data_IF_457849127398
#
_entry.id   IF_457849127398
#
_cell.length_a   1.000
_cell.length_b   1.000
_cell.length_c   1.000
_cell.angle_alpha   90.00
_cell.angle_beta   90.00
_cell.angle_gamma   90.00
#
_symmetry.space_group_name_H-M   'P 1'
#
loop_
_entity.id
_entity.type
_entity.pdbx_description
1 polymer ?
#
# COMPACT_ATOMS: atom_id res chain seq x y z
N UNK A 1 33.75 -12.13 26.52
CA UNK A 1 33.72 -11.02 27.51
C UNK A 1 32.02 -10.56 27.06
N UNK A 2 31.38 -11.05 28.46
CA UNK A 2 29.97 -11.36 28.90
C UNK A 2 29.54 -9.73 28.92
N UNK A 3 28.71 -9.23 27.62
CA UNK A 3 27.80 -8.09 27.81
C UNK A 3 26.97 -8.02 29.20
N UNK A 4 27.13 -7.44 29.54
CA UNK A 4 25.86 -7.14 30.97
C UNK A 4 25.12 -6.10 30.29
N UNK A 5 23.70 -6.82 29.76
CA UNK A 5 22.16 -6.47 29.82
C UNK A 5 21.82 -6.02 30.92
N UNK A 6 21.54 -4.01 30.91
CA UNK A 6 21.13 -3.26 32.08
C UNK A 6 19.66 -3.74 31.58
N UNK A 7 19.13 -4.49 32.28
CA UNK A 7 17.24 -4.59 32.36
C UNK A 7 16.66 -3.55 33.38
N UNK A 8 16.21 -2.47 32.72
CA UNK A 8 15.04 -1.61 33.72
C UNK A 8 13.55 -2.07 33.64
N UNK A 9 13.13 -2.59 34.90
CA UNK A 9 11.53 -3.13 34.61
C UNK A 9 10.62 -2.17 35.39
N UNK A 10 10.07 -1.35 34.48
CA UNK A 10 8.64 -0.63 35.08
C UNK A 10 8.09 -1.07 35.99
N UNK A 11 7.41 -0.38 37.16
CA UNK A 11 6.59 -1.40 38.51
C UNK A 11 5.14 -1.99 37.56
N UNK A 12 4.69 -3.07 37.39
CA UNK A 12 3.34 -3.34 37.30
C UNK A 12 2.38 -3.15 38.47
N UNK A 13 1.11 -2.57 37.79
CA UNK A 13 0.17 -2.59 38.61
C UNK A 13 -0.28 -3.41 38.70
N UNK A 14 -0.55 -4.40 39.41
CA UNK A 14 -1.33 -5.71 39.74
C UNK A 14 -2.86 -5.57 39.75
N UNK A 15 -3.36 -6.12 38.92
CA UNK A 15 -4.81 -6.76 38.39
C UNK A 15 -5.22 -6.79 37.06
N UNK A 16 -4.48 -6.39 36.01
CA UNK A 16 -5.01 -6.47 34.46
C UNK A 16 -4.45 -7.53 33.86
N UNK A 17 -4.78 -8.96 33.50
CA UNK A 17 -4.18 -9.33 32.47
C UNK A 17 -3.92 -8.96 30.86
N UNK A 18 -3.82 -7.86 30.92
CA UNK A 18 -4.12 -7.03 29.28
C UNK A 18 -3.32 -5.83 29.97
N UNK A 19 -2.72 -5.39 30.97
CA UNK A 19 -1.39 -4.85 31.62
C UNK A 19 -0.43 -5.44 31.00
N UNK A 20 0.09 -6.29 30.28
CA UNK A 20 1.38 -6.88 30.02
C UNK A 20 2.57 -5.71 30.70
N UNK A 21 3.59 -5.73 31.53
CA UNK A 21 4.70 -4.90 30.97
C UNK A 21 5.74 -4.67 30.15
N UNK A 22 5.94 -3.60 30.31
CA UNK A 22 6.97 -3.17 29.05
C UNK A 22 8.47 -3.66 29.63
N UNK A 23 9.10 -4.44 29.12
CA UNK A 23 10.29 -4.55 29.52
C UNK A 23 11.31 -3.49 28.54
N UNK A 24 12.60 -2.98 29.02
CA UNK A 24 13.36 -2.42 28.85
C UNK A 24 14.61 -2.85 28.14
N UNK A 25 15.53 -3.19 26.99
CA UNK A 25 16.47 -3.45 27.25
C UNK A 25 17.53 -2.96 26.12
N UNK A 26 18.93 -2.45 26.63
CA UNK A 26 19.72 -2.74 25.63
C UNK A 26 20.48 -3.31 25.34
N UNK A 27 20.90 -4.16 24.09
CA UNK A 27 21.92 -5.14 23.85
C UNK A 27 22.68 -4.05 22.16
N UNK A 28 23.71 -3.87 22.41
CA UNK A 28 24.40 -3.91 21.86
C UNK A 28 23.98 -2.15 21.68
N UNK A 29 24.06 -1.83 20.05
CA UNK A 29 24.05 -0.38 19.99
C UNK A 29 22.06 -0.03 20.18
N UNK A 30 21.72 -1.62 19.95
CA UNK A 30 19.72 -1.36 19.99
C UNK A 30 19.19 -1.71 21.28
N UNK A 31 18.14 -0.96 21.46
CA UNK A 31 17.39 -0.22 22.46
C UNK A 31 16.13 -1.31 22.18
N UNK A 32 15.69 -1.86 22.81
CA UNK A 32 14.35 -2.83 22.95
C UNK A 32 13.12 -2.63 23.66
N UNK A 33 12.02 -2.12 22.70
CA UNK A 33 11.15 -1.85 23.82
C UNK A 33 10.30 -3.55 23.75
N UNK A 34 9.85 -4.30 24.85
CA UNK A 34 9.06 -5.26 23.99
C UNK A 34 8.49 -5.82 25.41
N UNK A 35 7.31 -6.94 25.07
CA UNK A 35 6.18 -7.79 26.30
C UNK A 35 7.36 -8.50 26.79
N UNK A 36 7.15 -8.82 27.99
CA UNK A 36 8.56 -10.15 29.23
C UNK A 36 8.31 -11.26 27.98
N UNK A 37 6.84 -11.97 27.42
CA UNK A 37 6.81 -13.20 27.23
C UNK A 37 8.00 -12.96 25.50
N UNK A 38 8.24 -12.14 24.62
CA UNK A 38 8.72 -12.06 23.65
C UNK A 38 10.06 -11.48 23.59
N UNK A 39 10.46 -11.78 25.29
CA UNK A 39 12.23 -11.53 25.46
C UNK A 39 13.02 -13.18 24.89
N UNK A 40 12.34 -13.91 24.70
CA UNK A 40 13.02 -15.06 23.99
C UNK A 40 13.33 -15.01 22.99
N UNK A 41 12.08 -14.85 21.99
CA UNK A 41 12.33 -15.35 20.77
C UNK A 41 12.81 -13.82 20.42
N UNK A 42 13.01 -12.44 20.84
CA UNK A 42 13.59 -11.50 20.20
C UNK A 42 15.23 -11.00 20.88
N UNK A 43 15.37 -11.46 21.82
CA UNK A 43 16.64 -11.39 22.55
C UNK A 43 17.51 -12.86 22.89
N UNK A 44 16.84 -14.03 22.57
CA UNK A 44 17.51 -15.52 23.08
C UNK A 44 18.58 -15.82 22.21
N UNK A 45 19.46 -16.91 22.37
CA UNK A 45 20.39 -17.54 21.80
C UNK A 45 19.89 -17.89 20.00
N UNK A 46 19.09 -18.16 19.68
CA UNK A 46 17.92 -18.66 18.82
C UNK A 46 17.90 -17.20 18.05
N UNK A 47 17.82 -16.14 18.43
CA UNK A 47 17.28 -14.70 17.86
C UNK A 47 17.88 -14.73 16.31
N UNK A 48 17.69 -13.57 15.69
CA UNK A 48 18.14 -13.03 14.10
C UNK A 48 19.03 -12.16 14.34
N UNK A 49 19.32 -11.87 13.86
CA UNK A 49 20.18 -10.27 13.41
C UNK A 49 18.73 -9.98 12.98
N UNK A 50 18.07 -9.06 13.62
CA UNK A 50 16.82 -8.20 13.14
C UNK A 50 16.93 -7.49 12.20
N UNK A 51 18.23 -6.69 12.15
CA UNK A 51 18.70 -5.87 11.13
C UNK A 51 19.31 -6.21 9.71
N UNK A 52 19.76 -7.15 9.96
CA UNK A 52 20.81 -8.25 9.25
C UNK A 52 19.82 -9.55 8.51
N UNK A 53 18.44 -9.33 8.25
CA UNK A 53 17.88 -10.84 7.60
C UNK A 53 17.88 -11.42 6.53
N UNK A 54 18.89 -10.26 5.59
CA UNK A 54 18.94 -11.00 4.35
C UNK A 54 20.28 -11.94 4.49
N UNK A 55 20.62 -12.13 5.71
CA UNK A 55 21.72 -13.23 5.61
C UNK A 55 21.66 -14.66 5.96
N UNK A 56 20.65 -14.29 6.80
CA UNK A 56 19.52 -15.45 7.78
C UNK A 56 18.97 -16.03 6.84
N UNK A 57 19.01 -17.46 7.23
CA UNK A 57 18.31 -18.66 6.01
C UNK A 57 16.97 -18.51 6.25
N UNK A 58 16.53 -18.53 7.82
CA UNK A 58 14.98 -18.49 7.85
C UNK A 58 14.28 -17.57 7.54
N UNK A 59 14.74 -16.27 7.35
CA UNK A 59 14.01 -15.26 6.45
C UNK A 59 13.80 -14.99 5.39
N UNK A 60 12.25 -14.88 5.09
CA UNK A 60 11.96 -14.56 3.45
C UNK A 60 11.38 -13.14 3.21
N UNK A 61 11.77 -12.20 2.26
CA UNK A 61 11.52 -11.22 1.87
C UNK A 61 9.86 -11.35 1.16
N UNK A 62 9.10 -10.79 2.42
CA UNK A 62 7.89 -10.69 2.03
C UNK A 62 7.41 -9.33 1.17
N UNK A 63 8.17 -8.12 1.24
CA UNK A 63 8.01 -7.52 0.71
C UNK A 63 9.11 -6.00 0.82
N UNK A 64 9.18 -5.16 -0.33
CA UNK A 64 10.10 -4.53 -0.65
C UNK A 64 9.92 -2.97 -0.48
N UNK A 65 10.34 -1.79 -0.12
CA UNK A 65 9.41 -0.79 -0.96
C UNK A 65 10.93 -0.02 -0.11
N UNK A 66 11.26 1.00 -0.68
CA UNK A 66 12.21 2.62 -1.13
C UNK A 66 12.65 2.42 0.75
N UNK A 67 11.70 2.47 1.76
CA UNK A 67 12.64 2.80 3.05
C UNK A 67 12.08 1.71 3.75
N UNK A 68 11.28 0.33 3.18
CA UNK A 68 10.64 -0.36 4.41
C UNK A 68 10.76 -1.62 3.18
N UNK A 69 11.48 -2.73 4.39
CA UNK A 69 11.57 -4.32 4.06
C UNK A 69 10.60 -4.42 5.40
N UNK A 70 10.05 -5.75 4.87
CA UNK A 70 9.44 -6.74 5.49
C UNK A 70 9.49 -8.00 5.50
N UNK A 71 9.78 -8.65 6.20
CA UNK A 71 10.70 -10.51 6.36
C UNK A 71 9.13 -11.09 7.06
N UNK A 72 9.45 -12.36 6.38
CA UNK A 72 8.78 -13.21 7.35
C UNK A 72 9.64 -14.74 8.22
N UNK A 73 9.97 -14.24 9.09
CA UNK A 73 10.75 -15.09 9.91
C UNK A 73 10.52 -16.63 10.74
N UNK A 74 11.01 -17.66 10.34
CA UNK A 74 10.27 -19.01 10.45
C UNK A 74 11.54 -19.15 12.24
N UNK A 75 10.82 -19.04 13.23
CA UNK A 75 11.38 -19.23 14.65
C UNK A 75 11.07 -20.73 15.39
N UNK A 76 11.58 -21.18 15.87
CA UNK A 76 11.38 -22.85 16.60
C UNK A 76 9.68 -22.59 17.55
N UNK A 77 9.50 -21.44 17.89
CA UNK A 77 8.20 -21.00 18.56
C UNK A 77 7.02 -20.60 17.36
N UNK A 78 7.63 -20.15 16.02
CA UNK A 78 6.37 -19.81 15.67
C UNK A 78 7.33 -18.91 14.39
N UNK A 79 5.94 -18.01 13.48
CA UNK A 79 6.49 -17.09 12.52
C UNK A 79 5.96 -15.82 13.13
N UNK A 80 7.50 -15.17 12.73
CA UNK A 80 6.92 -13.94 13.22
C UNK A 80 7.35 -12.76 12.00
N UNK A 81 7.26 -11.68 11.84
CA UNK A 81 7.04 -10.52 10.62
C UNK A 81 7.46 -9.82 11.59
N UNK A 82 9.20 -9.14 10.57
CA UNK A 82 10.07 -7.93 10.45
C UNK A 82 9.66 -6.84 9.91
N UNK A 83 9.40 -6.05 10.21
CA UNK A 83 9.41 -4.82 9.43
C UNK A 83 10.43 -4.01 9.91
N UNK A 84 11.27 -3.80 8.85
CA UNK A 84 12.63 -3.43 9.16
C UNK A 84 12.34 -1.84 8.47
N UNK A 85 12.45 -0.46 9.06
CA UNK A 85 12.74 1.00 8.29
C UNK A 85 14.08 0.98 8.31
N UNK A 86 14.25 1.73 7.17
CA UNK A 86 15.57 2.17 6.81
C UNK A 86 15.82 3.49 7.17
N UNK A 87 16.91 4.02 8.16
CA UNK A 87 16.97 5.48 8.10
C UNK A 87 16.85 6.42 7.14
N UNK A 88 16.80 7.06 6.57
CA UNK A 88 16.97 8.33 5.35
C UNK A 88 18.74 8.72 6.09
N UNK A 89 19.89 8.21 5.08
CA UNK A 89 21.12 8.75 5.19
C UNK A 89 21.15 10.25 5.02
N UNK A 90 20.29 11.16 4.59
CA UNK A 90 19.59 12.36 3.56
C UNK A 90 20.42 13.42 5.46
N UNK A 91 20.72 14.45 4.28
CA UNK A 91 21.61 15.57 5.24
C UNK A 91 20.31 16.76 5.59
N UNK A 92 20.58 17.87 6.37
CA UNK A 92 19.67 19.03 7.03
C UNK A 92 18.25 18.52 6.67
N UNK A 93 17.90 18.33 5.55
CA UNK A 93 16.30 18.06 5.11
C UNK A 93 15.88 17.12 6.07
N UNK A 94 16.64 16.18 5.60
CA UNK A 94 16.13 14.59 5.75
C UNK A 94 15.90 14.67 7.56
N UNK A 95 17.07 15.40 7.94
CA UNK A 95 16.78 15.72 9.84
C UNK A 95 15.65 16.47 9.87
N UNK A 96 15.12 17.53 9.45
CA UNK A 96 13.94 18.20 9.72
C UNK A 96 12.24 17.52 9.22
N UNK A 97 12.42 16.33 8.20
CA UNK A 97 11.79 15.69 7.69
C UNK A 97 11.28 14.39 8.86
N UNK A 98 12.52 13.90 9.34
CA UNK A 98 12.67 13.13 10.33
C UNK A 98 11.73 13.32 11.73
N UNK A 99 12.06 14.93 12.13
CA UNK A 99 10.95 14.79 13.49
C UNK A 99 9.46 14.92 13.08
N UNK A 100 9.22 15.50 11.95
CA UNK A 100 7.56 15.07 11.33
C UNK A 100 7.39 13.66 11.01
N UNK A 101 8.22 12.92 10.99
CA UNK A 101 8.08 11.45 10.15
C UNK A 101 8.36 10.55 11.24
N UNK A 102 9.66 10.43 12.45
CA UNK A 102 10.00 9.98 13.81
C UNK A 102 8.92 8.95 14.13
N UNK A 103 9.68 7.76 13.84
CA UNK A 103 8.89 6.39 14.87
C UNK A 103 7.75 5.90 13.79
N UNK A 104 8.25 5.97 13.28
CA UNK A 104 7.01 4.87 12.23
C UNK A 104 6.66 3.39 13.29
N UNK A 105 7.76 2.72 13.61
CA UNK A 105 7.84 1.69 13.85
C UNK A 105 7.31 1.52 15.65
N UNK A 106 7.85 2.77 16.06
CA UNK A 106 7.59 3.14 17.78
C UNK A 106 6.16 3.07 17.54
N UNK A 107 5.20 4.23 16.71
CA UNK A 107 4.02 4.27 16.68
C UNK A 107 3.09 3.31 16.40
N UNK A 108 3.44 2.49 15.53
CA UNK A 108 2.60 1.14 15.27
C UNK A 108 2.67 0.48 16.40
N UNK A 109 3.82 -0.02 16.91
CA UNK A 109 4.19 -0.55 17.91
C UNK A 109 3.17 -0.02 19.55
N UNK A 110 3.26 1.48 19.76
CA UNK A 110 2.60 1.80 20.67
C UNK A 110 0.63 1.55 20.05
N UNK A 111 0.53 1.94 19.15
CA UNK A 111 -0.70 1.47 18.29
C UNK A 111 -1.36 0.15 18.92
N UNK A 112 -0.37 -1.26 18.71
CA UNK A 112 -0.55 -2.44 18.70
C UNK A 112 -1.23 -2.44 20.03
N UNK A 113 -0.52 -1.87 20.81
CA UNK A 113 -0.45 -2.46 22.26
C UNK A 113 -1.38 -1.36 23.32
N UNK A 114 -2.07 -0.37 22.37
CA UNK A 114 -3.31 0.21 22.83
C UNK A 114 -4.49 -0.38 22.06
N UNK A 115 -4.42 -0.90 20.74
CA UNK A 115 -5.44 -1.85 20.48
C UNK A 115 -5.60 -3.40 21.64
N UNK A 116 -4.78 -3.58 22.16
CA UNK A 116 -4.60 -4.71 23.07
C UNK A 116 -5.12 -4.64 24.14
N UNK A 117 -4.93 -3.39 25.04
CA UNK A 117 -5.01 -2.93 26.15
C UNK A 117 -7.10 -2.98 25.88
N UNK A 118 -7.38 -2.28 24.87
CA UNK A 118 -8.66 -1.90 24.58
C UNK A 118 -9.42 -3.64 24.01
N UNK A 119 -9.19 -4.28 23.79
CA UNK A 119 -9.40 -5.57 23.55
C UNK A 119 -10.07 -5.70 21.94
N UNK A 120 -8.88 -4.74 21.28
CA UNK A 120 -9.99 -4.50 19.99
C UNK A 120 -8.95 -5.45 19.17
N UNK A 121 -9.23 -6.25 18.49
CA UNK A 121 -8.97 -7.29 17.44
C UNK A 121 -7.90 -7.36 16.27
N UNK A 122 -6.55 -7.06 17.03
CA UNK A 122 -5.40 -6.47 15.79
C UNK A 122 -4.35 -7.60 15.94
N UNK A 123 -2.92 -7.56 15.14
CA UNK A 123 -1.95 -8.52 15.00
C UNK A 123 -1.14 -7.97 16.29
N UNK A 124 -0.49 -8.69 17.09
CA UNK A 124 0.12 -8.53 18.24
C UNK A 124 1.66 -8.00 18.01
N UNK A 125 1.67 -6.72 17.88
CA UNK A 125 3.25 -6.56 18.42
C UNK A 125 4.02 -7.08 19.18
N UNK A 126 5.21 -7.74 18.96
CA UNK A 126 6.01 -8.38 20.03
C UNK A 126 7.14 -7.47 20.46
N UNK A 127 7.83 -6.39 20.12
CA UNK A 127 9.05 -5.76 20.00
C UNK A 127 9.04 -4.88 19.25
N UNK A 128 9.36 -3.60 19.41
CA UNK A 128 10.40 -2.61 18.53
C UNK A 128 11.42 -2.44 18.79
N UNK A 129 12.82 -2.14 17.93
CA UNK A 129 13.85 -2.29 18.01
C UNK A 129 14.85 -0.99 17.50
N UNK A 130 15.42 -0.31 18.43
CA UNK A 130 15.77 1.62 17.43
C UNK A 130 17.67 1.07 17.45
N UNK A 131 17.81 0.95 16.75
CA UNK A 131 19.63 0.88 15.99
C UNK A 131 20.36 2.61 16.36
N UNK A 132 20.47 2.49 17.59
CA UNK A 132 21.28 3.73 18.00
C UNK A 132 23.02 4.08 16.63
N UNK A 133 23.14 2.80 16.54
CA UNK A 133 24.17 3.32 15.58
C UNK A 133 24.60 3.43 13.44
N UNK A 134 23.11 2.50 13.70
CA UNK A 134 22.90 2.51 12.01
C UNK A 134 21.81 3.49 11.50
N UNK A 135 22.40 4.63 11.56
CA UNK A 135 21.78 5.52 11.22
C UNK A 135 20.10 5.97 11.69
N UNK A 136 20.12 5.27 12.79
CA UNK A 136 18.13 5.12 13.34
C UNK A 136 17.66 3.97 13.04
N UNK A 137 17.87 3.25 12.00
CA UNK A 137 17.44 1.90 11.79
C UNK A 137 16.28 1.13 12.54
N UNK A 138 15.02 1.53 12.46
CA UNK A 138 14.19 0.78 13.38
C UNK A 138 13.34 -0.63 12.89
N UNK A 139 12.95 -1.52 13.66
CA UNK A 139 12.41 -2.83 13.28
C UNK A 139 11.39 -2.82 14.38
N UNK A 140 10.17 -3.22 13.65
CA UNK A 140 9.03 -3.42 14.37
C UNK A 140 8.76 -5.12 14.27
N UNK A 141 8.80 -5.86 15.30
CA UNK A 141 8.23 -7.38 15.31
C UNK A 141 7.19 -7.51 15.81
N UNK A 142 6.13 -8.49 14.84
CA UNK A 142 5.02 -8.76 14.91
C UNK A 142 4.94 -10.59 15.14
N UNK A 143 3.79 -11.04 15.66
CA UNK A 143 3.06 -12.60 15.63
C UNK A 143 2.79 -12.44 14.14
N UNK A 144 3.50 -13.80 13.82
CA UNK A 144 2.66 -14.79 12.71
C UNK A 144 1.80 -15.33 13.16
N UNK A 145 0.35 -14.93 12.11
CA UNK A 145 -0.74 -16.08 12.34
C UNK A 145 -1.04 -17.20 11.82
N UNK A 146 -0.92 -18.43 12.20
CA UNK A 146 -0.91 -19.55 10.95
C UNK A 146 -2.18 -19.30 9.87
N UNK A 147 -1.85 -19.41 8.93
CA UNK A 147 -3.43 -19.86 8.14
C UNK A 147 -4.20 -18.33 7.57
N UNK A 148 -3.16 -17.78 8.23
CA UNK A 148 -4.30 -16.21 8.17
C UNK A 148 -3.61 -15.66 6.17
N UNK A 149 -4.90 -15.63 5.58
CA UNK A 149 -4.90 -14.14 4.55
C UNK A 149 -5.16 -12.88 4.94
N UNK A 150 -4.80 -11.83 3.77
CA UNK A 150 -5.28 -10.75 3.28
C UNK A 150 -6.74 -10.82 3.11
N UNK A 151 -7.55 -9.99 3.47
CA UNK A 151 -9.50 -10.31 3.35
C UNK A 151 -9.22 -10.20 1.58
N UNK A 152 -8.95 -9.51 0.78
CA UNK A 152 -8.60 -9.53 -0.65
C UNK A 152 -8.40 -10.86 -0.81
N UNK A 153 -7.57 -11.50 -0.79
CA UNK A 153 -7.52 -12.94 -1.31
C UNK A 153 -8.23 -14.02 -0.83
N UNK A 154 -8.86 -13.85 0.43
CA UNK A 154 -9.69 -14.53 1.21
C UNK A 154 -10.34 -14.39 0.75
N UNK A 155 -11.39 -13.20 0.33
CA UNK A 155 -12.33 -12.99 -0.76
C UNK A 155 -12.84 -13.26 -2.12
N UNK A 156 -11.04 -13.59 -2.67
CA UNK A 156 -11.22 -14.07 -4.09
C UNK A 156 -11.60 -15.74 -4.23
N UNK A 157 -10.97 -16.39 -3.36
CA UNK A 157 -11.46 -17.43 -2.96
C UNK A 157 -12.79 -18.04 -2.23
N UNK A 158 -13.14 -16.86 -1.57
CA UNK A 158 -14.89 -17.55 -0.64
C UNK A 158 -15.78 -16.85 -1.89
N UNK A 159 -16.04 -15.73 -3.05
CA UNK A 159 -16.56 -14.94 -3.75
C UNK A 159 -17.68 -16.02 -4.36
N UNK A 160 -17.25 -17.35 -4.74
CA UNK A 160 -18.17 -18.22 -5.28
C UNK A 160 -18.71 -19.21 -4.52
N UNK A 161 -18.41 -19.13 -3.16
CA UNK A 161 -19.18 -20.09 -2.35
C UNK A 161 -19.91 -19.09 -1.43
N UNK A 162 -21.18 -19.02 -1.79
CA UNK A 162 -22.18 -17.84 -0.96
C UNK A 162 -21.93 -18.43 0.86
N UNK A 163 -22.16 -19.45 1.47
CA UNK A 163 -21.45 -19.92 2.54
C UNK A 163 -20.49 -18.74 3.67
N UNK A 164 -19.14 -19.18 2.56
CA UNK A 164 -18.29 -18.71 3.19
C UNK A 164 -17.63 -16.92 2.86
N UNK A 165 -18.60 -16.63 1.61
CA UNK A 165 -18.61 -14.96 1.99
C UNK A 165 -19.55 -14.33 2.82
N UNK A 166 -20.27 -15.01 3.52
CA UNK A 166 -20.96 -14.73 4.75
C UNK A 166 -20.43 -14.97 6.13
N UNK A 167 -19.66 -15.33 6.09
CA UNK A 167 -18.89 -15.92 7.04
C UNK A 167 -17.86 -14.77 7.08
N UNK A 168 -17.28 -14.35 6.37
CA UNK A 168 -16.45 -13.22 5.77
C UNK A 168 -16.93 -12.12 6.42
N UNK A 169 -18.39 -11.59 5.99
CA UNK A 169 -18.77 -10.48 5.76
C UNK A 169 -19.23 -10.11 7.00
N UNK A 170 -19.24 -11.38 7.90
CA UNK A 170 -19.65 -11.54 9.39
C UNK A 170 -18.82 -10.81 10.39
N UNK A 171 -17.48 -11.88 10.53
CA UNK A 171 -16.52 -11.32 10.74
C UNK A 171 -15.62 -10.34 10.47
N UNK A 172 -15.74 -9.66 9.25
CA UNK A 172 -15.03 -7.94 9.32
C UNK A 172 -16.37 -7.13 9.95
N UNK A 173 -17.72 -7.58 10.28
CA UNK A 173 -18.42 -6.70 10.67
C UNK A 173 -18.66 -6.84 12.08
N UNK A 174 -17.99 -7.60 12.40
CA UNK A 174 -17.84 -8.07 13.61
C UNK A 174 -16.50 -7.03 14.49
N UNK A 175 -15.71 -7.16 13.43
CA UNK A 175 -13.83 -6.29 13.18
C UNK A 175 -14.19 -5.10 13.70
N UNK A 176 -14.79 -4.87 12.77
CA UNK A 176 -15.22 -2.85 12.75
C UNK A 176 -16.11 -2.41 13.48
N UNK A 177 -17.05 -3.50 14.09
CA UNK A 177 -18.06 -2.51 15.29
C UNK A 177 -17.30 -3.19 16.47
N UNK A 178 -16.72 -3.87 16.60
CA UNK A 178 -15.93 -3.85 18.07
C UNK A 178 -14.76 -3.53 17.71
N UNK A 179 -13.81 -2.70 17.33
CA UNK A 179 -12.94 -1.86 16.83
C UNK A 179 -13.95 -0.02 17.07
N UNK A 180 -14.65 0.17 16.53
CA UNK A 180 -15.27 1.63 16.93
C UNK A 180 -16.12 1.68 18.32
N UNK A 181 -16.39 0.31 18.66
CA UNK A 181 -17.37 0.70 19.87
C UNK A 181 -16.48 0.81 21.30
N UNK A 182 -14.91 0.28 20.98
CA UNK A 182 -14.05 0.73 22.38
C UNK A 182 -13.19 1.90 21.43
N UNK A 183 -13.77 2.84 20.62
CA UNK A 183 -12.90 4.16 20.23
C UNK A 183 -11.90 3.81 19.28
N UNK A 184 -11.53 2.96 18.64
CA UNK A 184 -11.04 2.84 17.41
C UNK A 184 -11.36 3.13 15.98
N UNK A 185 -10.16 3.60 15.28
CA UNK A 185 -10.93 4.24 14.33
C UNK A 185 -9.52 3.28 13.28
N UNK A 186 -9.41 2.34 12.56
CA UNK A 186 -8.35 2.39 11.89
C UNK A 186 -8.23 3.50 10.31
N UNK A 187 -7.22 4.17 9.85
CA UNK A 187 -7.85 5.30 9.31
C UNK A 187 -6.57 4.83 7.28
N UNK A 188 -6.58 3.63 7.46
CA UNK A 188 -6.06 2.75 6.74
C UNK A 188 -7.03 1.30 6.56
N UNK A 189 -8.20 1.67 6.92
CA UNK A 189 -9.09 -0.09 6.61
C UNK A 189 -9.16 -0.80 5.40
N UNK A 190 -8.36 -0.37 4.18
CA UNK A 190 -8.33 -1.52 2.97
C UNK A 190 -8.05 -2.92 3.41
N UNK A 191 -8.75 -3.86 2.40
CA UNK A 191 -8.93 -5.24 2.78
C UNK A 191 -7.63 -5.68 2.63
N UNK A 192 -6.41 -5.12 2.25
CA UNK A 192 -4.82 -6.06 2.59
C UNK A 192 -4.49 -5.77 4.07
N UNK A 193 -5.15 -4.50 4.48
CA UNK A 193 -4.85 -4.60 6.26
C UNK A 193 -5.92 -5.17 7.01
N UNK A 194 -6.58 -6.14 6.44
CA UNK A 194 -7.58 -6.70 7.55
C UNK A 194 -6.82 -8.27 6.76
N UNK A 195 -6.60 -8.84 8.19
CA UNK A 195 -5.97 -10.65 7.99
C UNK A 195 -7.47 -11.66 8.33
N UNK A 196 -7.76 -12.31 7.76
CA UNK A 196 -8.52 -13.53 7.78
C UNK A 196 -8.11 -14.92 8.44
N UNK A 197 -8.59 -14.87 9.77
CA UNK A 197 -7.45 -16.33 10.40
C UNK A 197 -8.88 -17.80 10.59
N UNK A 198 -8.58 -18.55 9.54
CA UNK A 198 -9.58 -19.62 9.79
C UNK A 198 -9.74 -20.35 11.44
N UNK A 199 -10.40 -20.34 12.02
CA UNK A 199 -10.40 -21.12 13.41
C UNK A 199 -10.75 -22.07 13.64
N UNK A 200 -10.69 -23.20 14.55
CA UNK A 200 -10.98 -25.00 14.45
C UNK A 200 -12.21 -24.88 14.29
N UNK A 201 -13.21 -24.40 14.47
CA UNK A 201 -14.73 -24.26 14.67
C UNK A 201 -15.42 -24.22 13.41
N UNK A 202 -14.72 -24.04 12.45
CA UNK A 202 -14.45 -23.75 10.34
C UNK A 202 -15.48 -21.94 10.61
N UNK A 203 -15.68 -21.20 11.91
CA UNK A 203 -15.74 -19.72 11.85
C UNK A 203 -14.16 -18.79 11.04
N UNK A 204 -14.29 -17.47 11.16
CA UNK A 204 -13.56 -17.10 10.53
C UNK A 204 -13.33 -15.76 11.13
N UNK A 205 -11.95 -15.30 12.08
CA UNK A 205 -11.42 -14.18 12.56
C UNK A 205 -11.04 -13.31 11.56
N UNK A 206 -11.45 -11.96 11.97
CA UNK A 206 -10.70 -10.82 11.23
C UNK A 206 -10.17 -9.88 12.63
N UNK A 207 -8.49 -9.92 11.89
CA UNK A 207 -7.89 -9.06 12.59
C UNK A 207 -7.46 -7.69 11.62
N UNK A 208 -7.10 -6.87 12.70
CA UNK A 208 -6.11 -5.54 11.74
C UNK A 208 -4.69 -5.50 11.48
N UNK A 209 -3.93 -5.39 10.76
CA UNK A 209 -3.01 -5.09 10.62
C UNK A 209 -2.02 -3.52 10.34
N UNK A 210 -1.50 -3.37 10.79
CA UNK A 210 -0.44 -2.00 10.27
C UNK A 210 -1.33 -1.03 11.04
N UNK A 211 -0.98 -0.79 11.98
CA UNK A 211 -1.68 0.10 12.68
C UNK A 211 -0.97 1.60 13.06
N UNK A 212 -0.27 1.88 12.21
CA UNK A 212 0.84 3.04 12.12
C UNK A 212 -0.56 4.11 12.00
N UNK A 213 -1.30 4.10 11.15
CA UNK A 213 -2.39 5.29 11.36
C UNK A 213 -3.38 5.25 11.87
N UNK A 214 -3.71 4.21 12.71
CA UNK A 214 -4.75 3.95 13.92
C UNK A 214 -5.08 5.27 15.01
N UNK A 215 -6.13 5.48 15.21
CA UNK A 215 -6.56 6.85 15.98
C UNK A 215 -7.32 6.06 17.27
N UNK A 216 -7.39 6.49 17.73
CA UNK A 216 -7.92 6.25 19.29
C UNK A 216 -8.67 7.23 20.08
N UNK A 217 -10.15 7.20 19.93
CA UNK A 217 -10.94 8.70 20.83
C UNK A 217 -10.82 7.88 21.87
N UNK A 218 -11.36 9.14 22.98
CA UNK A 218 -11.80 8.94 24.05
C UNK A 218 -13.10 8.61 24.04
N UNK A 219 -13.83 9.13 23.46
CA UNK A 219 -15.06 8.70 23.51
C UNK A 219 -15.62 7.58 21.96
N UNK A 220 -16.75 7.47 21.78
CA UNK A 220 -17.22 6.75 20.59
C UNK A 220 -16.48 7.73 19.62
N UNK A 221 -15.69 6.91 18.40
CA UNK A 221 -16.09 7.85 16.68
C UNK A 221 -17.13 8.87 16.42
N UNK A 222 -16.94 9.79 15.80
CA UNK A 222 -18.00 10.42 14.85
C UNK A 222 -18.52 9.43 14.00
N UNK A 223 -19.61 9.47 13.70
CA UNK A 223 -20.15 9.33 12.62
C UNK A 223 -19.32 9.29 11.36
N UNK A 224 -18.96 10.77 10.83
CA UNK A 224 -17.57 10.85 9.73
C UNK A 224 -16.70 10.26 10.02
N UNK A 225 -16.00 9.90 11.30
CA UNK A 225 -15.03 9.05 11.30
C UNK A 225 -15.00 7.63 10.88
N UNK A 226 -16.25 7.29 11.25
CA UNK A 226 -16.65 5.91 11.19
C UNK A 226 -16.97 5.45 9.67
N UNK A 227 -17.64 6.50 8.64
CA UNK A 227 -18.01 6.47 6.95
C UNK A 227 -16.91 6.62 6.33
N UNK A 228 -15.45 7.34 7.00
CA UNK A 228 -13.97 7.39 6.40
C UNK A 228 -13.59 6.02 6.03
N UNK A 229 -13.82 5.55 7.67
CA UNK A 229 -13.08 3.97 7.84
C UNK A 229 -13.87 2.82 6.70
N UNK A 230 -15.04 2.96 7.01
CA UNK A 230 -16.24 2.07 5.88
C UNK A 230 -15.75 2.31 4.30
N UNK A 231 -15.43 3.29 3.94
CA UNK A 231 -15.93 3.88 3.07
C UNK A 231 -14.28 3.49 2.16
N UNK A 232 -13.43 3.44 2.74
CA UNK A 232 -12.01 2.30 2.49
C UNK A 232 -12.31 0.92 2.01
N UNK A 233 -12.82 0.28 3.04
CA UNK A 233 -13.07 -1.28 3.02
C UNK A 233 -14.40 -1.01 1.39
N UNK A 234 -15.28 -0.16 1.62
CA UNK A 234 -16.55 -0.28 0.34
C UNK A 234 -15.91 0.51 -0.84
N UNK A 235 -14.75 0.68 -1.02
CA UNK A 235 -14.44 1.29 -2.07
C UNK A 235 -13.80 -0.03 -2.68
N UNK A 236 -13.28 -0.63 -2.23
CA UNK A 236 -12.58 -2.41 -2.50
C UNK A 236 -13.91 -2.90 -3.45
N UNK A 237 -14.84 -3.34 -2.25
CA UNK A 237 -15.85 -4.17 -2.32
C UNK A 237 -16.91 -3.61 -3.30
N UNK A 238 -16.92 -2.21 -3.88
CA UNK A 238 -17.75 -2.36 -4.37
C UNK A 238 -17.59 -2.36 -5.87
N UNK A 239 -16.71 -3.22 -6.26
CA UNK A 239 -16.45 -4.00 -7.67
C UNK A 239 -16.46 -5.57 -7.29
N UNK A 240 -15.80 -5.74 -5.73
CA UNK A 240 -15.90 -7.27 -5.72
C UNK A 240 -17.27 -8.53 -4.90
N UNK A 241 -18.19 -7.30 -4.28
CA UNK A 241 -19.06 -7.81 -3.76
C UNK A 241 -20.61 -7.57 -4.73
N UNK A 242 -21.15 -8.58 -4.40
CA UNK A 242 -22.94 -7.61 -4.45
C UNK A 242 -23.29 -6.56 -3.93
N UNK A 243 -24.56 -5.74 -4.36
CA UNK A 243 -25.02 -5.02 -3.55
C UNK A 243 -25.91 -5.45 -2.03
N UNK A 244 -26.31 -6.53 -2.21
CA UNK A 244 -26.91 -7.61 -1.12
C UNK A 244 -25.98 -7.78 -0.41
N UNK A 245 -24.70 -8.59 -0.56
CA UNK A 245 -23.50 -8.42 0.58
C UNK A 245 -23.05 -7.64 1.09
N UNK A 246 -22.88 -5.98 0.42
CA UNK A 246 -22.50 -4.87 0.81
C UNK A 246 -23.67 -4.54 2.15
N UNK A 247 -24.52 -4.39 1.77
CA UNK A 247 -25.80 -4.39 2.26
C UNK A 247 -25.99 -5.43 3.93
N UNK A 248 -25.78 -6.38 3.39
CA UNK A 248 -25.84 -7.51 4.58
C UNK A 248 -24.65 -7.24 5.63
N UNK A 249 -23.27 -6.59 5.20
CA UNK A 249 -22.31 -6.24 5.78
C UNK A 249 -22.26 -5.03 6.61
N UNK A 250 -23.18 -4.01 6.32
CA UNK A 250 -23.55 -2.71 6.74
C UNK A 250 -24.83 -2.61 7.99
N UNK A 251 -25.89 -3.93 7.64
CA UNK A 251 -26.71 -4.80 8.46
C UNK A 251 -26.06 -5.29 9.92
N UNK A 252 -25.29 -6.36 9.69
CA UNK A 252 -24.32 -7.24 10.60
C UNK A 252 -23.31 -6.11 11.24
N UNK A 253 -23.00 -5.05 11.05
CA UNK A 253 -22.00 -3.90 11.30
C UNK A 253 -23.00 -3.26 11.94
N UNK A 254 -24.11 -2.45 11.57
CA UNK A 254 -24.80 -1.63 12.44
C UNK A 254 -25.65 -2.36 13.76
N UNK A 255 -26.18 -3.75 13.47
CA UNK A 255 -26.44 -4.18 14.83
C UNK A 255 -25.63 -4.53 15.77
N UNK A 256 -24.60 -4.97 15.66
CA UNK A 256 -23.59 -4.52 16.87
C UNK A 256 -22.85 -3.31 17.30
N UNK A 257 -22.89 -2.13 17.10
CA UNK A 257 -22.96 -0.84 17.16
C UNK A 257 -23.54 -0.82 18.64
N UNK A 258 -23.07 -0.62 19.99
CA UNK A 258 -23.94 0.07 21.31
C UNK A 258 -24.41 0.98 21.51
N UNK A 259 -24.66 2.12 19.92
CA UNK A 259 -24.78 3.43 20.43
C UNK A 259 -25.53 3.89 19.32
N UNK A 260 -26.14 3.69 18.31
CA UNK A 260 -26.46 4.34 17.35
C UNK A 260 -27.72 4.41 17.79
N UNK A 261 -28.72 4.18 18.38
CA UNK A 261 -30.42 4.19 17.61
C UNK A 261 -31.05 4.92 19.35
N UNK A 262 -31.99 5.32 18.69
CA UNK A 262 -32.98 5.83 19.42
C UNK A 262 -34.23 4.62 18.76
N UNK A 263 -35.51 4.17 19.45
CA UNK A 263 -36.08 3.42 18.81
C UNK A 263 -36.51 4.26 18.23
N UNK A 264 -37.04 3.99 16.51
CA UNK A 264 -37.82 4.70 15.89
C UNK A 264 -37.11 5.12 14.76
N UNK A 265 -35.50 5.17 14.76
CA UNK A 265 -34.73 6.17 13.63
C UNK A 265 -34.39 5.27 12.59
N UNK A 266 -34.50 4.14 13.08
CA UNK A 266 -33.47 3.26 12.02
C UNK A 266 -33.14 3.25 10.50
N UNK A 267 -34.49 4.06 9.79
CA UNK A 267 -34.33 4.00 8.93
C UNK A 267 -33.62 5.31 7.98
N UNK A 268 -33.89 6.04 8.99
CA UNK A 268 -33.19 7.32 9.04
C UNK A 268 -31.54 7.70 8.95
N UNK A 269 -31.01 6.50 10.18
CA UNK A 269 -29.24 6.34 10.80
C UNK A 269 -29.36 5.51 9.40
N UNK A 270 -29.55 4.42 8.72
CA UNK A 270 -28.87 3.90 7.45
C UNK A 270 -28.70 4.86 6.72
N UNK A 271 -29.69 5.86 6.27
CA UNK A 271 -29.86 6.29 5.32
C UNK A 271 -28.76 7.75 5.13
N UNK A 272 -28.46 8.36 6.22
CA UNK A 272 -27.12 8.93 6.73
C UNK A 272 -26.12 8.85 6.55
N UNK A 273 -25.86 7.26 6.97
CA UNK A 273 -24.82 6.51 7.14
C UNK A 273 -24.42 6.05 5.80
N UNK A 274 -25.26 5.44 5.14
CA UNK A 274 -25.22 5.18 3.91
C UNK A 274 -24.46 6.44 2.73
N UNK A 275 -25.46 7.78 3.21
CA UNK A 275 -24.76 9.35 2.26
C UNK A 275 -23.43 9.48 2.81
N UNK A 276 -23.50 9.70 4.21
CA UNK A 276 -21.91 9.59 4.65
C UNK A 276 -20.34 9.22 3.96
N UNK A 277 -20.70 7.52 4.10
CA UNK A 277 -19.91 6.37 3.16
C UNK A 277 -19.78 6.60 2.04
N UNK A 278 -20.81 6.84 1.14
CA UNK A 278 -20.90 7.47 -0.27
C UNK A 278 -19.76 8.64 -0.71
N UNK A 279 -20.12 9.65 0.45
CA UNK A 279 -19.25 10.93 0.10
C UNK A 279 -17.94 10.69 0.37
N UNK A 280 -17.73 9.93 1.21
CA UNK A 280 -16.13 9.30 1.96
C UNK A 280 -15.57 8.84 0.67
N UNK A 281 -16.35 7.60 0.35
CA UNK A 281 -15.76 7.08 -1.01
C UNK A 281 -14.78 7.81 -2.41
N UNK A 282 -15.90 8.78 -2.34
CA UNK A 282 -15.88 9.24 -3.47
C UNK A 282 -14.88 10.34 -3.49
N UNK A 283 -14.41 11.11 -1.69
CA UNK A 283 -13.43 11.80 -1.63
C UNK A 283 -12.05 10.87 -1.34
N UNK A 284 -12.31 9.56 -1.18
CA UNK A 284 -11.17 8.35 -1.03
C UNK A 284 -10.58 8.44 -2.55
N UNK A 285 -11.59 8.18 -3.10
CA UNK A 285 -10.85 7.74 -4.87
C UNK A 285 -10.77 8.44 -5.62
N UNK A 286 -10.79 10.10 -5.10
CA UNK A 286 -10.17 11.13 -5.99
C UNK A 286 -8.75 11.47 -4.89
N UNK A 287 -8.48 11.23 -3.76
CA UNK A 287 -7.02 11.12 -3.11
C UNK A 287 -6.65 10.30 -3.76
N UNK A 288 -7.12 8.76 -3.99
CA UNK A 288 -6.01 7.85 -4.43
C UNK A 288 -5.88 8.38 -6.32
N UNK A 289 -6.70 8.70 -7.03
CA UNK A 289 -6.12 9.05 -8.37
C UNK A 289 -5.20 10.17 -7.67
N UNK A 290 -5.66 11.17 -7.07
CA UNK A 290 -4.09 12.26 -7.46
C UNK A 290 -3.05 11.49 -6.69
N UNK A 291 -2.71 10.69 -5.66
CA UNK A 291 -1.94 10.17 -4.79
C UNK A 291 -1.16 9.65 -6.49
N UNK A 292 -1.70 8.85 -7.39
CA UNK A 292 -1.47 8.04 -8.50
C UNK A 292 -1.10 8.89 -9.59
N UNK A 293 -1.48 10.03 -10.04
CA UNK A 293 -1.15 11.01 -10.49
C UNK A 293 0.39 11.14 -10.75
N UNK A 294 0.77 11.90 -9.44
CA UNK A 294 1.86 12.21 -8.49
C UNK A 294 3.27 11.16 -8.93
N UNK A 295 2.48 10.00 -9.51
CA UNK A 295 3.54 8.67 -9.61
C UNK A 295 3.91 9.09 -11.30
N UNK A 296 2.93 9.63 -12.05
CA UNK A 296 3.61 9.71 -13.35
C UNK A 296 4.62 10.36 -13.72
N UNK A 297 5.08 11.36 -12.90
CA UNK A 297 6.00 12.36 -12.82
C UNK A 297 7.46 11.68 -12.25
N UNK A 298 7.36 11.03 -11.09
CA UNK A 298 8.33 10.66 -10.31
C UNK A 298 9.10 9.30 -10.91
N UNK A 299 10.30 9.38 -9.84
CA UNK A 299 11.14 8.02 -10.07
C UNK A 299 10.26 6.62 -9.70
N UNK A 300 10.12 5.80 -9.67
CA UNK A 300 9.68 4.65 -8.49
C UNK A 300 9.09 3.53 -9.43
N UNK A 301 8.38 2.58 -8.44
CA UNK A 301 7.95 1.57 -8.68
C UNK A 301 7.09 0.99 -10.23
N UNK A 302 6.56 2.17 -10.53
CA UNK A 302 5.30 2.43 -12.24
C UNK A 302 5.77 3.10 -13.21
N UNK A 303 6.77 3.59 -12.72
CA UNK A 303 7.13 5.18 -13.96
C UNK A 303 8.13 5.24 -13.52
N UNK A 304 9.26 5.50 -14.38
CA UNK A 304 10.69 5.98 -14.36
C UNK A 304 10.99 7.03 -15.58
N UNK A 305 11.53 8.28 -15.22
CA UNK A 305 12.05 8.98 -15.84
C UNK A 305 13.54 9.51 -16.27
N UNK A 306 14.06 9.09 -17.62
CA UNK A 306 15.44 9.39 -17.50
C UNK A 306 16.37 9.90 -18.64
N UNK A 307 16.98 10.42 -18.69
CA UNK A 307 17.84 10.77 -20.09
C UNK A 307 17.86 9.72 -20.67
N UNK A 308 18.08 9.81 -22.14
CA UNK A 308 18.66 8.81 -23.12
C UNK A 308 19.81 9.34 -24.16
N UNK A 309 20.39 10.54 -23.50
CA UNK A 309 21.92 11.26 -24.14
C UNK A 309 20.76 11.83 -25.72
N UNK A 310 21.66 13.00 -26.20
CA UNK A 310 21.28 13.33 -27.46
C UNK A 310 19.96 14.04 -27.49
N UNK A 311 20.01 14.80 -26.68
CA UNK A 311 18.96 16.11 -26.34
C UNK A 311 17.89 15.02 -25.89
N UNK A 312 17.38 13.54 -25.84
CA UNK A 312 16.66 13.05 -25.56
C UNK A 312 16.22 12.65 -23.79
N UNK A 313 15.03 12.66 -24.07
CA UNK A 313 14.48 12.61 -22.35
C UNK A 313 13.41 11.70 -22.32
N UNK A 314 12.97 10.53 -21.56
CA UNK A 314 11.83 9.58 -21.61
C UNK A 314 11.38 9.63 -20.51
N UNK A 315 10.12 9.28 -20.02
CA UNK A 315 8.56 8.40 -18.87
C UNK A 315 8.26 7.42 -19.77
N UNK A 316 8.79 5.96 -19.07
CA UNK A 316 8.39 5.04 -19.08
C UNK A 316 7.66 4.35 -17.99
N UNK A 317 6.64 3.69 -18.44
CA UNK A 317 5.62 2.48 -17.54
C UNK A 317 6.65 1.76 -17.27
N UNK A 318 7.25 1.28 -16.43
CA UNK A 318 7.98 0.40 -15.48
C UNK A 318 7.04 -1.54 -14.65
N UNK A 319 5.81 -0.39 -14.80
CA UNK A 319 5.23 -1.77 -14.41
C UNK A 319 3.52 -0.96 -14.00
N UNK A 320 2.47 -2.22 -14.95
CA UNK A 320 1.21 -1.67 -14.89
C UNK A 320 0.41 -2.07 -13.51
N UNK A 321 0.03 -1.14 -13.15
CA UNK A 321 -1.32 -1.41 -11.78
C UNK A 321 -1.89 -2.29 -12.23
N UNK A 322 -2.07 -3.35 -11.86
CA UNK A 322 -3.37 -4.38 -12.35
C UNK A 322 -4.45 -4.30 -11.50
N UNK A 323 -5.21 -3.98 -12.38
CA UNK A 323 -7.03 -3.48 -12.00
C UNK A 323 -7.55 -4.50 -13.24
N UNK A 324 -8.85 -5.24 -12.28
CA UNK A 324 -10.07 -5.46 -12.72
C UNK A 324 -10.40 -4.61 -14.28
N UNK A 325 -10.37 -3.03 -14.09
CA UNK A 325 -11.02 -2.24 -14.97
C UNK A 325 -10.77 -2.41 -16.52
N UNK A 326 -9.12 -2.76 -16.16
CA UNK A 326 -8.09 -3.13 -17.16
C UNK A 326 -7.34 -4.25 -17.30
N UNK A 327 -7.64 -5.52 -17.61
CA UNK A 327 -7.16 -7.08 -17.58
C UNK A 327 -6.29 -6.70 -18.93
N UNK A 328 -5.52 -6.19 -19.11
CA UNK A 328 -4.19 -6.09 -19.76
C UNK A 328 -3.34 -7.56 -19.45
N UNK A 329 -3.56 -8.39 -20.18
CA UNK A 329 -2.78 -9.43 -20.13
C UNK A 329 -1.47 -9.68 -20.69
N UNK A 330 -0.61 -9.60 -20.95
CA UNK A 330 0.04 -9.97 -22.16
C UNK A 330 1.61 -8.57 -21.90
N UNK A 331 1.32 -7.87 -21.71
CA UNK A 331 2.24 -6.69 -21.23
C UNK A 331 3.25 -6.61 -19.95
N UNK A 332 4.62 -7.52 -20.21
CA UNK A 332 5.67 -7.79 -19.33
C UNK A 332 5.89 -6.33 -18.09
N UNK A 333 6.62 -6.51 -17.43
CA UNK A 333 7.07 -5.86 -16.58
C UNK A 333 8.52 -5.39 -17.43
N UNK A 334 8.76 -3.73 -17.52
CA UNK A 334 10.04 -3.66 -17.90
C UNK A 334 10.60 -2.58 -16.50
N UNK A 335 12.12 -3.24 -16.65
CA UNK A 335 12.99 -2.44 -16.34
C UNK A 335 13.72 -0.84 -16.86
N UNK A 336 13.94 -0.01 -16.17
CA UNK A 336 14.76 1.24 -16.87
C UNK A 336 15.67 1.08 -18.13
N UNK A 337 16.94 -0.71 -17.70
CA UNK A 337 17.48 -1.04 -18.37
C UNK A 337 16.79 -1.07 -20.05
N UNK A 338 15.79 -2.35 -19.73
CA UNK A 338 15.01 -2.58 -21.17
C UNK A 338 14.24 -1.78 -21.50
N UNK A 339 13.73 -0.38 -21.01
CA UNK A 339 13.43 0.60 -21.70
C UNK A 339 14.92 1.33 -22.75
N UNK A 340 15.57 1.48 -22.34
CA UNK A 340 16.98 1.99 -22.27
C UNK A 340 17.17 1.08 -23.73
N UNK A 341 17.45 -0.14 -23.96
CA UNK A 341 17.88 -0.91 -24.67
C UNK A 341 16.95 -0.73 -26.11
N UNK A 342 15.80 -0.77 -25.97
CA UNK A 342 14.29 -0.70 -26.26
C UNK A 342 14.03 0.50 -27.55
N UNK A 343 14.47 1.67 -26.78
CA UNK A 343 14.21 2.79 -27.11
C UNK A 343 15.47 3.78 -27.75
N UNK A 344 16.52 2.76 -27.57
CA UNK A 344 17.83 3.64 -28.23
C UNK A 344 18.31 3.38 -29.28
N UNK A 345 17.55 2.64 -30.04
CA UNK A 345 17.65 3.11 -32.13
C UNK A 345 17.19 3.85 -32.42
N UNK A 346 16.22 4.49 -31.50
CA UNK A 346 15.37 5.52 -31.90
C UNK A 346 16.05 6.91 -31.77
N UNK A 347 16.69 7.08 -30.71
CA UNK A 347 17.45 8.26 -30.27
C UNK A 347 18.68 8.32 -31.29
N UNK A 348 19.48 7.17 -31.57
CA UNK A 348 20.72 7.24 -32.73
C UNK A 348 20.29 7.42 -34.10
N UNK A 349 18.48 7.77 -33.78
CA UNK A 349 18.84 8.15 -35.55
C UNK A 349 18.69 7.20 -36.41
N UNK A 350 19.04 5.88 -36.12
CA UNK A 350 19.22 4.65 -36.69
C UNK A 350 17.82 4.17 -37.56
N UNK A 351 16.79 4.52 -36.96
CA UNK A 351 15.45 4.18 -37.47
C UNK A 351 14.55 5.79 -37.60
N UNK A 352 13.98 5.44 -38.46
CA UNK A 352 13.37 6.87 -39.23
C UNK A 352 12.13 6.14 -39.47
N UNK A 353 11.38 5.24 -39.89
CA UNK A 353 10.05 5.16 -40.26
C UNK A 353 9.34 4.83 -39.27
N UNK A 354 7.98 5.05 -39.46
CA UNK A 354 6.72 5.22 -37.75
C UNK A 354 6.61 3.91 -37.38
N UNK A 355 6.83 2.70 -38.08
CA UNK A 355 6.08 1.27 -37.86
C UNK A 355 7.05 0.12 -37.18
N UNK A 356 8.17 0.29 -36.75
CA UNK A 356 8.49 -0.75 -35.84
C UNK A 356 10.14 -0.37 -34.95
N UNK A 357 9.45 -0.43 -34.08
CA UNK A 357 10.65 -1.13 -32.46
C UNK A 357 10.54 -2.59 -33.03
N UNK A 358 12.43 -3.04 -33.24
CA UNK A 358 12.86 -3.57 -32.99
C UNK A 358 12.08 -4.60 -32.26
N UNK A 359 11.19 -4.44 -31.21
CA UNK A 359 10.43 -4.66 -30.10
C UNK A 359 9.25 -5.40 -30.48
N UNK A 360 9.03 -6.81 -30.81
CA UNK A 360 7.41 -7.31 -31.04
C UNK A 360 6.62 -6.39 -29.92
N UNK A 361 5.42 -6.49 -30.48
CA UNK A 361 4.10 -5.70 -29.59
C UNK A 361 3.97 -4.18 -29.44
N UNK A 362 5.39 -3.43 -30.02
CA UNK A 362 5.10 -1.82 -29.75
C UNK A 362 5.10 -1.04 -30.80
N UNK A 363 4.56 -0.33 -31.08
CA UNK A 363 3.70 0.67 -32.09
C UNK A 363 4.77 2.25 -31.67
N UNK A 364 5.18 3.23 -32.49
CA UNK A 364 5.77 4.07 -32.43
C UNK A 364 5.50 5.54 -33.03
N UNK A 365 5.08 6.60 -32.54
CA UNK A 365 4.12 7.76 -32.90
C UNK A 365 5.37 8.83 -32.84
N UNK A 366 5.61 9.26 -34.23
CA UNK A 366 6.85 10.73 -34.22
C UNK A 366 5.67 11.78 -34.36
N UNK A 367 6.51 13.13 -33.48
CA UNK A 367 5.65 14.78 -33.65
C UNK A 367 6.51 15.51 -33.64
N UNK A 368 7.06 16.32 -34.72
CA UNK A 368 7.75 17.48 -34.48
C UNK A 368 6.97 18.87 -34.44
N UNK A 369 7.90 19.76 -33.46
CA UNK A 369 7.27 20.84 -33.60
C UNK A 369 7.55 22.06 -35.21
N UNK A 370 6.72 22.32 -35.97
CA UNK A 370 6.24 23.11 -36.89
C UNK A 370 6.69 24.02 -36.45
N UNK A 371 7.68 25.29 -36.63
CA UNK A 371 8.59 26.68 -36.17
C UNK A 371 8.31 26.84 -34.94
N UNK A 372 9.15 28.18 -34.58
CA UNK A 372 9.59 28.12 -33.27
C UNK A 372 8.67 28.28 -32.20
N UNK A 373 7.64 28.92 -32.61
CA UNK A 373 6.31 28.91 -31.77
C UNK A 373 5.52 27.85 -30.83
N UNK A 374 5.62 26.78 -31.68
CA UNK A 374 5.11 25.22 -31.58
C UNK A 374 6.38 25.22 -30.37
N UNK A 375 7.67 25.07 -30.96
CA UNK A 375 8.63 24.34 -29.49
C UNK A 375 8.99 25.62 -28.65
N UNK A 376 8.41 26.69 -28.23
CA UNK A 376 8.59 27.35 -27.09
C UNK A 376 7.11 26.78 -26.48
N UNK A 377 5.85 26.98 -26.78
CA UNK A 377 4.80 26.72 -26.43
C UNK A 377 4.95 24.72 -25.38
N UNK A 378 5.69 24.20 -26.23
CA UNK A 378 5.79 22.32 -26.00
C UNK A 378 6.76 22.55 -24.92
N UNK A 379 7.61 23.85 -24.92
CA UNK A 379 8.63 23.60 -23.85
C UNK A 379 8.07 24.61 -22.16
N UNK A 380 7.04 25.13 -22.42
CA UNK A 380 6.49 25.60 -21.79
C UNK A 380 5.67 25.17 -21.32
N UNK A 381 4.70 24.64 -21.86
CA UNK A 381 2.96 23.52 -20.99
C UNK A 381 3.52 21.78 -21.99
N UNK A 382 4.64 21.35 -21.98
CA UNK A 382 4.90 20.26 -21.84
C UNK A 382 3.92 19.89 -23.83
N UNK A 383 4.76 18.75 -24.55
CA UNK A 383 4.25 19.00 -25.69
C UNK A 383 3.25 17.90 -25.69
N UNK A 384 2.62 17.71 -27.01
CA UNK A 384 1.24 17.02 -27.19
C UNK A 384 1.40 15.29 -26.70
N UNK A 385 2.54 14.88 -27.29
CA UNK A 385 2.35 13.22 -26.40
C UNK A 385 2.60 13.07 -25.03
N UNK A 386 3.27 14.44 -24.38
CA UNK A 386 3.68 14.49 -22.92
C UNK A 386 1.90 14.41 -22.19
N UNK A 387 1.24 15.55 -22.47
CA UNK A 387 -0.12 15.57 -22.17
C UNK A 387 -0.93 14.48 -22.75
N UNK A 388 -0.88 13.67 -23.78
CA UNK A 388 -1.71 12.41 -23.74
C UNK A 388 -1.12 11.66 -23.18
N UNK A 389 0.23 10.82 -22.68
CA UNK A 389 0.62 10.35 -22.07
C UNK A 389 0.18 10.72 -20.26
N UNK A 390 0.25 11.68 -19.95
CA UNK A 390 -0.43 12.56 -18.71
C UNK A 390 -1.81 11.91 -18.93
N UNK A 391 -2.49 12.31 -19.67
CA UNK A 391 -4.07 12.56 -19.78
C UNK A 391 -4.90 10.64 -19.79
N UNK A 392 -4.02 10.23 -20.57
CA UNK A 392 -4.41 8.61 -20.36
C UNK A 392 -4.17 7.94 -19.35
N UNK A 393 -2.85 7.87 -18.43
CA UNK A 393 -2.74 7.32 -17.41
C UNK A 393 -4.06 7.81 -16.09
N UNK A 394 -3.93 9.42 -16.25
CA UNK A 394 -4.94 10.00 -15.77
C UNK A 394 -6.73 9.38 -15.48
N UNK A 395 -6.65 9.56 -16.64
CA UNK A 395 -8.29 8.43 -16.86
C UNK A 395 -7.77 7.10 -15.92
N UNK A 396 -7.00 6.63 -16.49
CA UNK A 396 -6.85 5.00 -15.83
C UNK A 396 -6.75 5.25 -14.88
N UNK A 397 -6.39 5.76 -13.78
CA UNK A 397 -6.33 6.53 -12.90
C UNK A 397 -7.74 6.39 -12.04
N UNK A 398 -8.47 6.77 -12.43
CA UNK A 398 -10.12 6.99 -12.47
C UNK A 398 -10.75 6.25 -13.10
N UNK A 399 -10.36 4.75 -13.34
CA UNK A 399 -10.79 3.49 -14.11
C UNK A 399 -12.17 4.09 -14.99
N UNK A 400 -11.49 5.39 -15.80
CA UNK A 400 -12.06 5.20 -17.12
C UNK A 400 -11.42 4.80 -17.94
N UNK A 401 -12.18 4.21 -19.05
CA UNK A 401 -11.28 3.28 -20.23
C UNK A 401 -10.74 5.05 -20.69
N UNK A 402 -9.27 4.52 -21.16
CA UNK A 402 -8.14 4.96 -21.88
C UNK A 402 -7.37 3.89 -22.80
N UNK A 403 -7.11 4.34 -24.09
CA UNK A 403 -5.90 3.75 -24.31
C UNK A 403 -4.46 4.17 -23.66
N UNK A 404 -3.90 2.59 -23.36
CA UNK A 404 -2.61 2.62 -22.86
C UNK A 404 -1.67 2.99 -23.52
N UNK A 405 -0.57 3.92 -22.98
CA UNK A 405 0.54 4.49 -23.18
C UNK A 405 1.74 4.58 -22.68
N UNK A 406 2.68 3.50 -23.00
CA UNK A 406 3.64 2.90 -22.45
C UNK A 406 5.04 3.86 -22.70
N UNK A 407 4.70 4.85 -23.16
CA UNK A 407 6.35 5.73 -22.83
C UNK A 407 6.32 6.86 -23.52
N UNK A 408 6.67 8.09 -22.94
CA UNK A 408 6.74 9.49 -24.07
C UNK A 408 8.51 10.43 -23.93
N UNK A 409 8.81 10.44 -25.41
CA UNK A 409 9.95 10.84 -25.04
C UNK A 409 10.04 12.05 -25.76
N UNK A 410 11.01 13.19 -25.01
CA UNK A 410 10.85 14.64 -25.74
C UNK A 410 12.32 14.48 -26.42
N UNK A 411 12.64 15.41 -27.11
CA UNK A 411 14.20 15.43 -27.76
C UNK A 411 14.12 17.36 -27.34
N UNK A 412 15.06 17.81 -26.86
CA UNK A 412 15.10 19.37 -26.49
C UNK A 412 16.54 19.57 -27.58
N UNK A 413 16.37 20.87 -28.23
CA UNK A 413 17.72 21.41 -29.55
C UNK A 413 18.77 21.97 -27.58
N UNK A 414 19.84 22.17 -29.10
CA UNK A 414 20.73 22.76 -28.18
C UNK A 414 20.61 24.05 -27.29
N UNK A 415 19.34 24.45 -28.07
CA UNK A 415 18.81 25.95 -27.01
C UNK A 415 17.70 25.56 -25.69
N UNK A 416 17.58 24.32 -25.89
CA UNK A 416 16.77 23.46 -24.82
C UNK A 416 15.25 23.85 -24.86
N UNK A 417 15.32 24.26 -26.42
CA UNK A 417 13.64 23.92 -26.80
C UNK A 417 13.03 22.62 -27.24
N UNK A 418 11.91 22.16 -26.94
CA UNK A 418 11.35 21.00 -27.36
C UNK A 418 10.70 21.10 -29.14
N UNK A 419 11.75 20.56 -29.37
CA UNK A 419 11.21 20.24 -30.86
C UNK A 419 10.57 18.89 -31.38
N UNK A 420 11.02 17.66 -31.00
CA UNK A 420 10.32 16.44 -31.23
C UNK A 420 10.10 15.42 -30.28
N UNK A 421 9.02 14.89 -30.38
CA UNK A 421 8.60 13.83 -29.57
C UNK A 421 7.86 12.29 -29.70
N UNK A 422 8.08 11.25 -29.28
CA UNK A 422 7.58 10.30 -29.27
C UNK A 422 6.36 9.43 -28.43
N UNK A 423 6.09 9.05 -28.70
CA UNK A 423 4.70 8.00 -28.21
C UNK A 423 5.23 6.65 -28.52
N UNK A 424 5.37 5.83 -27.05
CA UNK A 424 5.19 4.44 -27.70
C UNK A 424 4.03 3.78 -26.97
N UNK A 425 2.95 2.93 -27.82
CA UNK A 425 2.16 2.17 -27.50
C UNK A 425 2.20 0.87 -27.56
N UNK A 426 0.81 -0.22 -26.92
CA UNK A 426 1.12 -1.52 -27.49
C UNK A 426 0.46 -1.56 -28.81
N UNK A 427 0.95 -2.32 -29.33
CA UNK A 427 0.54 -3.33 -30.56
C UNK A 427 -0.96 -3.78 -30.31
N UNK A 428 -2.36 -3.82 -30.98
CA UNK A 428 -3.28 -4.49 -30.38
C UNK A 428 -2.86 -5.84 -30.82
N UNK A 429 -3.04 -6.90 -29.74
CA UNK A 429 -3.18 -8.34 -30.09
C UNK A 429 -4.71 -8.15 -31.17
N UNK A 430 -4.08 -8.96 -32.28
CA UNK A 430 -5.15 -9.14 -32.78
C UNK A 430 -6.59 -9.97 -32.03
N UNK A 431 -6.86 -9.98 -31.00
CA UNK A 431 -7.83 -10.87 -30.28
C UNK A 431 -8.66 -9.39 -29.96
N UNK A 432 -8.35 -8.56 -30.29
CA UNK A 432 -9.51 -7.19 -29.78
C UNK A 432 -10.00 -6.59 -31.10
N UNK A 433 -9.45 -6.91 -32.44
CA UNK A 433 -10.59 -6.83 -34.01
C UNK A 433 -11.73 -7.61 -33.67
N UNK A 434 -12.32 -8.56 -33.23
CA UNK A 434 -13.26 -9.24 -33.24
C UNK A 434 -14.68 -8.81 -32.60
N UNK A 435 -15.41 -8.07 -32.58
CA UNK A 435 -16.32 -7.65 -31.98
C UNK A 435 -17.08 -6.49 -32.56
N UNK A 436 -16.88 -5.64 -33.57
CA UNK A 436 -17.74 -5.31 -34.13
C UNK A 436 -18.83 -5.22 -34.74
N UNK A 437 -19.27 -6.36 -34.99
CA UNK A 437 -20.07 -6.83 -36.09
C UNK A 437 -20.90 -7.71 -35.30
N UNK A 438 -21.99 -6.40 -34.11
CA UNK A 438 -23.40 -7.20 -33.99
C UNK A 438 -24.38 -6.05 -33.69
#
# INVERSE_FOLDING_TARGET
MSLSATTTVAPTVEGDPRREAIVRVRRASVHWLMGPRAREAVLGPSAPDWFGLERDPRATLVKSGRLRRTWRVTLSEGTVFAKVFEGDGGGLLGRLSRWVWMETAQREWRASRAAERRGVPAVRSLAVGLDGQRRRDEVLLSKGLPDAAPLSHAWEHAAERHATALSLIEAVARLFASAHNRGFVHRDAHPGNILIQPTSDGECKALFVDLHGACFAGNLPSRRRVARALAQLDHYFQRHASRSQRWRFLQSYVSLRRSFFVRGERRTFYRELLSLIATARTAHAAALARQRDRRIRGKGKYFATFALGHGWKGTFVLQLERRHAFPETGIPDRSEEDWRNTVQPLVDGRKRDEDTLAVPGLRVERTRAIGVGARMLWSLTGSLHRKEFTRSHRLRHRDIPSELILGCLEHRSPVGLIDETVLVRPTPSREWQTDDSH
#
